data_IF_295261204905
#
_entry.id   IF_295261204905
#
_cell.length_a   1.000
_cell.length_b   1.000
_cell.length_c   1.000
_cell.angle_alpha   90.00
_cell.angle_beta   90.00
_cell.angle_gamma   90.00
#
_symmetry.space_group_name_H-M   'P 1'
#
loop_
_entity.id
_entity.type
_entity.pdbx_description
1 polymer ?
#
# COMPACT_ATOMS: atom_id res chain seq x y z
N UNK A 1 -6.14 0.34 -20.43
CA UNK A 1 -6.34 -0.16 -19.26
C UNK A 1 -7.34 -0.06 -18.92
N UNK A 2 -7.69 -1.38 -17.98
CA UNK A 2 -8.91 -1.10 -16.86
C UNK A 2 -8.93 0.15 -16.18
N UNK A 3 -10.11 0.98 -16.24
CA UNK A 3 -9.97 2.05 -15.72
C UNK A 3 -10.01 1.79 -14.12
N UNK A 4 -9.13 2.80 -13.52
CA UNK A 4 -8.84 2.41 -12.08
C UNK A 4 -9.73 3.12 -10.86
N UNK A 5 -10.26 3.63 -11.85
CA UNK A 5 -11.51 4.50 -11.14
C UNK A 5 -13.10 3.62 -11.03
N UNK A 6 -13.03 2.57 -11.90
CA UNK A 6 -13.77 2.12 -11.89
C UNK A 6 -14.10 0.65 -11.26
N UNK A 7 -12.63 0.32 -10.96
CA UNK A 7 -11.95 -0.49 -10.17
C UNK A 7 -12.17 -0.06 -8.75
N UNK A 8 -11.83 0.92 -8.41
CA UNK A 8 -12.25 1.51 -6.86
C UNK A 8 -14.10 2.01 -6.62
N UNK A 9 -14.28 2.28 -7.48
CA UNK A 9 -15.92 1.88 -7.18
C UNK A 9 -16.35 0.81 -6.86
N UNK A 10 -16.53 -0.48 -7.48
CA UNK A 10 -16.52 -1.69 -7.38
C UNK A 10 -16.26 -2.10 -6.67
N UNK A 11 -14.38 -2.32 -5.67
CA UNK A 11 -14.43 -2.56 -4.63
C UNK A 11 -14.59 -1.61 -3.48
N UNK A 12 -15.00 -0.51 -3.16
CA UNK A 12 -15.52 0.40 -2.18
C UNK A 12 -16.97 0.13 -2.06
N UNK A 13 -17.54 -0.50 -2.80
CA UNK A 13 -19.11 -0.73 -2.87
C UNK A 13 -19.43 -1.30 -1.65
N UNK A 14 -19.03 -2.23 -0.84
CA UNK A 14 -19.49 -2.81 0.25
C UNK A 14 -18.76 -2.27 1.33
N UNK A 15 -17.93 -1.35 1.27
CA UNK A 15 -17.41 -0.80 2.31
C UNK A 15 -15.93 -1.64 3.17
N UNK A 16 -15.12 -2.54 2.42
CA UNK A 16 -14.52 -3.68 2.85
C UNK A 16 -13.68 -4.17 1.66
N UNK A 17 -12.54 -4.35 1.56
CA UNK A 17 -11.38 -5.60 0.58
C UNK A 17 -11.80 -6.71 1.30
N UNK A 18 -12.18 -7.96 0.51
CA UNK A 18 -12.26 -9.13 0.57
C UNK A 18 -11.27 -9.67 -0.16
N UNK A 19 -11.11 -11.20 -0.20
CA UNK A 19 -9.97 -11.78 -0.70
C UNK A 19 -10.57 -12.28 -2.40
N UNK A 20 -11.40 -12.07 -2.54
CA UNK A 20 -11.71 -12.02 -4.16
C UNK A 20 -11.38 -10.81 -4.85
N UNK A 21 -11.67 -10.05 -4.44
CA UNK A 21 -11.05 -8.64 -4.46
C UNK A 21 -9.57 -8.04 -4.50
N UNK A 22 -9.21 -8.88 -3.49
CA UNK A 22 -7.61 -8.66 -3.75
C UNK A 22 -7.12 -9.76 -5.07
N UNK A 23 -7.28 -10.89 -4.85
CA UNK A 23 -7.01 -11.43 -6.30
C UNK A 23 -7.53 -10.94 -7.43
N UNK A 24 -8.46 -10.15 -7.81
CA UNK A 24 -8.31 -8.99 -8.77
C UNK A 24 -7.44 -8.02 -9.23
N UNK A 25 -7.60 -7.19 -7.73
CA UNK A 25 -6.34 -6.11 -7.61
C UNK A 25 -5.13 -6.95 -8.04
N UNK A 26 -4.31 -7.81 -7.33
CA UNK A 26 -3.43 -8.33 -8.04
C UNK A 26 -3.72 -8.93 -9.39
N UNK A 27 -4.51 -8.66 -10.31
CA UNK A 27 -4.22 -9.93 -11.67
C UNK A 27 -4.22 -8.13 -12.25
N UNK A 28 -4.74 -7.08 -11.53
CA UNK A 28 -4.66 -5.82 -12.45
C UNK A 28 -3.72 -5.21 -12.47
N UNK A 29 -3.03 -4.91 -11.18
CA UNK A 29 -2.08 -3.86 -11.11
C UNK A 29 -0.67 -4.73 -11.42
N UNK A 30 -0.61 -6.13 -11.30
CA UNK A 30 0.47 -6.79 -11.69
C UNK A 30 0.69 -7.43 -13.21
N UNK A 31 -0.09 -6.40 -14.06
CA UNK A 31 -0.54 -7.29 -15.26
C UNK A 31 0.72 -6.89 -16.21
N UNK A 32 1.66 -5.22 -15.88
CA UNK A 32 2.67 -5.73 -16.71
C UNK A 32 4.07 -6.20 -16.07
N UNK A 33 3.67 -6.45 -15.05
CA UNK A 33 4.88 -7.30 -14.19
C UNK A 33 5.42 -6.72 -12.77
N UNK A 34 5.14 -5.19 -13.13
CA UNK A 34 6.12 -4.40 -11.92
C UNK A 34 4.62 -3.73 -11.42
N UNK A 35 4.91 -2.71 -10.30
CA UNK A 35 3.77 -2.09 -9.57
C UNK A 35 4.71 -0.66 -9.38
N UNK A 36 4.27 0.55 -10.47
CA UNK A 36 4.48 1.60 -10.58
C UNK A 36 4.20 2.67 -9.32
N UNK A 37 4.13 4.15 -9.31
CA UNK A 37 4.00 4.68 -8.63
C UNK A 37 2.52 5.51 -8.79
N UNK A 38 1.59 5.22 -9.65
CA UNK A 38 0.82 5.42 -9.46
C UNK A 38 -0.52 4.22 -9.36
N UNK A 39 -0.13 2.84 -9.74
CA UNK A 39 -0.24 1.71 -8.96
C UNK A 39 -0.43 1.83 -6.96
N UNK A 40 1.14 2.73 -6.73
CA UNK A 40 0.97 2.92 -5.23
C UNK A 40 0.26 4.00 -5.00
N UNK A 41 -0.29 4.85 -5.58
CA UNK A 41 -0.98 5.82 -4.84
C UNK A 41 -2.06 5.71 -4.87
N UNK A 42 -2.85 4.17 -5.55
CA UNK A 42 -4.01 3.68 -5.65
C UNK A 42 -4.40 2.80 -5.04
N UNK A 43 -3.30 2.26 -4.03
CA UNK A 43 -3.28 1.58 -3.02
C UNK A 43 -3.41 1.83 -1.78
N UNK A 44 -2.58 3.18 -1.46
CA UNK A 44 -2.83 4.04 -0.56
C UNK A 44 -4.34 4.63 -0.34
N UNK A 45 -4.60 4.99 -1.36
CA UNK A 45 -6.34 5.20 -1.75
C UNK A 45 -7.12 4.16 -1.32
N UNK A 46 -7.31 2.88 -1.62
CA UNK A 46 -7.90 2.27 -1.46
C UNK A 46 -7.93 1.91 0.12
N UNK A 47 -6.64 1.84 0.72
CA UNK A 47 -6.73 1.66 2.52
C UNK A 47 -7.06 2.40 3.29
N UNK A 48 -7.10 3.71 2.52
CA UNK A 48 -7.07 5.30 3.57
C UNK A 48 -8.68 4.84 3.44
N UNK A 49 -9.34 4.60 2.09
CA UNK A 49 -10.95 4.04 1.95
C UNK A 49 -11.32 3.15 2.58
N UNK A 50 -10.90 2.10 2.97
CA UNK A 50 -11.61 1.12 3.77
C UNK A 50 -10.61 0.58 5.39
N UNK A 51 -10.09 1.69 6.26
CA UNK A 51 -8.93 2.05 7.04
C UNK A 51 -10.45 1.72 8.60
N UNK A 52 -9.37 0.44 9.14
CA UNK A 52 -10.35 0.09 10.48
C UNK A 52 -11.60 -0.87 9.78
N UNK A 53 -12.10 -1.21 8.69
CA UNK A 53 -13.37 -2.01 8.08
C UNK A 53 -12.26 -3.62 8.18
N UNK A 54 -13.23 -4.74 8.56
CA UNK A 54 -12.80 -5.80 8.20
C UNK A 54 -12.69 -6.21 6.74
N UNK A 55 -11.46 -5.80 6.62
CA UNK A 55 -10.70 -6.14 5.59
C UNK A 55 -10.28 -7.70 5.70
N UNK A 56 -10.22 -8.51 4.88
CA UNK A 56 -9.57 -9.86 4.59
C UNK A 56 -8.24 -9.49 4.79
N UNK A 57 -7.28 -10.83 5.67
CA UNK A 57 -6.06 -10.60 5.71
C UNK A 57 -5.23 -10.92 4.66
N UNK A 58 -5.42 -11.37 3.79
CA UNK A 58 -4.88 -11.20 2.50
C UNK A 58 -4.72 -9.49 1.89
N UNK A 59 -5.71 -8.55 2.08
CA UNK A 59 -5.32 -7.22 1.60
C UNK A 59 -4.56 -7.14 2.21
N UNK A 60 -3.81 -7.11 3.82
CA UNK A 60 -2.79 -6.49 4.01
C UNK A 60 -1.53 -7.06 3.72
N UNK A 61 -1.28 -8.02 3.44
CA UNK A 61 -0.61 -8.82 2.80
C UNK A 61 -0.14 -8.41 1.66
N UNK A 62 -1.21 -8.29 0.55
CA UNK A 62 -1.10 -7.95 -0.62
C UNK A 62 -0.31 -6.59 -0.42
N UNK A 63 -0.87 -5.58 -0.07
CA UNK A 63 -0.66 -4.20 0.33
C UNK A 63 0.94 -4.34 0.79
N UNK A 64 1.21 -4.68 1.74
CA UNK A 64 2.60 -4.87 1.71
C UNK A 64 3.42 -5.09 0.60
N UNK A 65 2.93 -6.24 -0.26
CA UNK A 65 3.75 -7.09 -0.97
C UNK A 65 4.13 -6.19 -2.15
N UNK A 66 2.90 -5.60 -2.64
CA UNK A 66 3.41 -4.80 -3.54
C UNK A 66 3.58 -3.23 -3.74
N UNK A 67 3.48 -2.46 -2.00
CA UNK A 67 4.15 -0.85 -2.58
C UNK A 67 5.42 -1.40 -1.98
N UNK A 68 6.10 -2.69 -1.14
CA UNK A 68 7.49 -3.11 -0.95
C UNK A 68 7.93 -3.86 -1.99
N UNK A 69 7.70 -4.69 -3.36
CA UNK A 69 8.10 -4.63 -4.56
C UNK A 69 8.60 -3.18 -5.30
N UNK A 70 8.01 -1.86 -5.08
CA UNK A 70 8.25 -0.64 -5.71
C UNK A 70 8.98 0.37 -5.27
N UNK A 71 9.03 0.04 -3.64
CA UNK A 71 10.08 0.39 -3.04
C UNK A 71 11.23 0.08 -2.68
N UNK A 72 11.39 -1.22 -2.73
CA UNK A 72 12.46 -1.89 -2.10
C UNK A 72 13.50 -2.71 -3.88
N UNK A 73 12.71 -1.69 -4.83
CA UNK A 73 12.87 -2.74 -6.50
C UNK A 73 14.63 -2.48 -6.51
N UNK A 74 15.31 -1.27 -6.05
CA UNK A 74 16.77 -1.06 -6.09
C UNK A 74 17.93 -1.04 -4.58
N UNK A 75 17.03 -1.28 -3.61
CA UNK A 75 17.07 -2.29 -2.26
C UNK A 75 17.25 -1.35 -1.42
N UNK A 76 17.24 0.22 -1.85
CA UNK A 76 17.24 1.44 -0.54
C UNK A 76 16.06 2.15 -0.88
N UNK A 77 15.74 2.99 -0.06
CA UNK A 77 14.98 3.86 0.18
C UNK A 77 15.73 5.65 0.26
N UNK A 78 15.22 5.95 -0.95
CA UNK A 78 16.02 7.13 -1.19
C UNK A 78 14.77 8.50 -0.73
N UNK A 79 15.12 9.35 -1.13
CA UNK A 79 14.39 10.88 -0.40
C UNK A 79 13.33 10.80 -1.15
N UNK A 80 12.85 10.31 -2.29
CA UNK A 80 11.35 10.39 -3.47
C UNK A 80 10.63 9.63 -1.91
N UNK A 81 11.10 8.57 -2.15
CA UNK A 81 10.57 7.61 -1.75
C UNK A 81 10.16 8.09 0.00
N UNK A 82 10.97 8.06 0.57
CA UNK A 82 10.99 8.56 2.11
C UNK A 82 9.46 10.03 2.31
N UNK A 83 9.76 10.81 1.19
CA UNK A 83 8.84 11.96 0.83
C UNK A 83 7.23 11.17 0.74
N UNK A 84 7.47 10.50 -0.36
CA UNK A 84 6.00 9.97 -0.83
C UNK A 84 5.75 9.23 0.65
N UNK A 85 6.25 7.91 0.52
CA UNK A 85 6.13 7.31 2.06
C UNK A 85 5.34 7.91 3.50
N UNK A 86 5.91 9.19 3.79
CA UNK A 86 5.76 10.21 4.71
C UNK A 86 4.75 11.31 4.48
N UNK A 87 3.86 11.55 3.35
CA UNK A 87 3.01 12.40 3.37
C UNK A 87 1.57 11.07 2.60
N UNK A 88 1.72 9.81 2.42
CA UNK A 88 0.86 8.62 2.53
C UNK A 88 0.17 8.47 3.25
N UNK A 89 1.10 7.43 4.32
CA UNK A 89 0.97 6.84 5.92
C UNK A 89 0.16 7.52 6.67
N UNK A 90 -0.49 7.18 6.86
CA UNK A 90 -1.95 8.22 7.77
C UNK A 90 -2.60 9.41 7.64
N UNK A 91 -2.44 9.02 5.94
CA UNK A 91 -3.40 10.63 5.24
C UNK A 91 -4.45 10.75 5.65
N UNK A 92 -5.09 9.64 6.35
CA UNK A 92 -6.55 9.36 6.70
C UNK A 92 -6.66 10.17 8.00
N UNK A 93 -5.38 10.38 8.88
CA UNK A 93 -5.39 11.05 10.15
C UNK A 93 -4.81 9.54 11.02
N UNK A 94 -4.98 8.44 10.74
CA UNK A 94 -4.47 7.65 11.73
C UNK A 94 -3.04 6.38 11.13
N UNK A 95 -2.47 6.04 11.70
CA UNK A 95 -1.58 5.02 11.18
C UNK A 95 -2.08 3.76 11.48
N UNK A 96 -2.64 3.01 10.62
CA UNK A 96 -3.23 1.79 10.84
C UNK A 96 -2.56 0.92 10.74
N UNK A 97 -3.36 -0.45 11.02
CA UNK A 97 -2.19 -2.00 10.62
C UNK A 97 -1.90 -2.35 10.01
N UNK A 98 -2.51 -2.13 9.00
CA UNK A 98 -2.06 -2.73 7.40
C UNK A 98 -0.54 -1.24 6.98
N UNK A 99 -0.73 -0.75 7.39
CA UNK A 99 0.41 0.79 6.86
C UNK A 99 1.42 0.60 7.96
N UNK A 100 1.45 0.32 9.91
CA UNK A 100 2.09 -0.34 9.89
C UNK A 100 3.09 -1.57 9.53
N UNK A 101 2.40 -2.36 9.47
CA UNK A 101 2.94 -3.69 8.56
C UNK A 101 3.61 -3.34 7.57
N UNK A 102 3.35 -2.49 6.93
CA UNK A 102 4.67 -1.77 5.44
C UNK A 102 5.83 -1.28 6.03
N UNK A 103 5.82 -0.35 7.50
CA UNK A 103 6.92 0.23 7.72
C UNK A 103 7.46 -1.09 8.47
N UNK A 104 6.85 -1.57 9.41
CA UNK A 104 7.66 -3.04 9.49
C UNK A 104 8.53 -3.58 8.84
N UNK A 105 7.94 -3.95 7.71
CA UNK A 105 8.44 -4.76 6.53
C UNK A 105 9.75 -4.58 5.93
N UNK A 106 9.23 -2.76 5.36
CA UNK A 106 10.26 -1.62 4.70
C UNK A 106 11.72 -2.12 5.62
N UNK A 107 11.25 -1.67 7.35
CA UNK A 107 12.36 -1.55 8.09
C UNK A 107 13.14 -2.95 8.27
N UNK A 108 12.55 -4.23 8.22
CA UNK A 108 13.02 -5.19 8.32
C UNK A 108 14.32 -5.65 6.83
N UNK A 109 14.02 -5.13 6.03
CA UNK A 109 14.26 -5.65 4.35
C UNK A 109 15.09 -4.32 3.77
N UNK A 110 14.83 -3.15 4.27
CA UNK A 110 16.05 -2.12 3.64
C UNK A 110 17.26 -1.85 4.64
N UNK A 111 18.25 -1.84 3.55
CA UNK A 111 19.52 -1.51 4.24
C UNK A 111 19.56 -0.39 5.15
N UNK A 112 18.64 0.67 4.88
CA UNK A 112 18.91 2.37 5.87
C UNK A 112 17.26 2.33 6.25
N UNK A 113 16.95 2.59 7.09
CA UNK A 113 15.64 2.82 7.56
C UNK A 113 15.69 4.11 7.99
N UNK A 114 14.83 5.18 7.14
CA UNK A 114 14.90 6.89 7.74
C UNK A 114 13.93 6.56 9.08
N UNK A 115 14.62 7.62 9.74
CA UNK A 115 14.46 8.40 10.98
C UNK A 115 12.56 8.48 11.22
N UNK A 116 12.42 9.71 9.95
CA UNK A 116 11.29 9.87 10.19
C UNK A 116 9.95 8.86 10.27
N UNK A 117 10.40 7.90 8.83
CA UNK A 117 9.17 6.93 8.72
C UNK A 117 9.15 5.81 10.35
N UNK A 118 10.49 5.49 10.53
CA UNK A 118 10.26 5.18 12.16
C UNK A 118 9.57 5.69 13.07
N UNK A 119 9.56 7.01 13.04
CA UNK A 119 8.58 8.08 13.67
C UNK A 119 7.20 8.12 13.83
N UNK A 120 6.41 7.59 12.45
CA UNK A 120 5.71 6.94 12.04
C UNK A 120 4.81 5.62 12.81
N UNK A 121 6.05 4.61 13.55
CA UNK A 121 5.59 3.98 14.27
C UNK A 121 5.39 3.68 15.32
N UNK A 122 4.93 4.90 16.04
CA UNK A 122 5.52 5.56 17.56
C UNK A 122 3.58 5.84 17.97
#
# INVERSE_FOLDING_TARGET
MENLDELKKSLLADGKIDKEEVEQLRKVLYADGVIDAEEVAFLFELNDAVSGENNAPEWKEFFVEAISDNILADGEIDEEEVKMLSEKIGADGQVDETEKALLLNLKAKAKNFPAVLDSLLK
#
